data_IF_715831254318
#
_entry.id   IF_715831254318
#
_cell.length_a   1.000
_cell.length_b   1.000
_cell.length_c   1.000
_cell.angle_alpha   90.00
_cell.angle_beta   90.00
_cell.angle_gamma   90.00
#
_symmetry.space_group_name_H-M   'P 1'
#
loop_
_entity.id
_entity.type
_entity.pdbx_description
1 polymer ?
#
# COMPACT_ATOMS: atom_id res chain seq x y z
N UNK A 1 0.15 -33.37 19.44
CA UNK A 1 -1.25 -32.89 19.89
C UNK A 1 -1.70 -34.15 21.09
N UNK A 2 -1.85 -33.59 22.22
CA UNK A 2 -2.42 -35.08 23.19
C UNK A 2 -3.60 -35.18 23.31
N UNK A 3 -4.72 -35.83 22.80
CA UNK A 3 -6.10 -35.97 23.31
C UNK A 3 -6.69 -36.41 24.20
N UNK A 4 -7.08 -35.63 25.26
CA UNK A 4 -7.74 -36.18 26.66
C UNK A 4 -9.41 -37.04 25.77
N UNK A 5 -8.70 -38.80 26.63
CA UNK A 5 -10.14 -39.64 26.29
C UNK A 5 -10.83 -39.45 27.05
N UNK A 6 -11.03 -38.90 28.48
CA UNK A 6 -12.37 -38.79 29.46
C UNK A 6 -12.33 -37.86 30.64
N UNK A 7 -12.66 -37.30 31.10
CA UNK A 7 -12.94 -36.45 32.29
C UNK A 7 -12.61 -36.75 33.69
N UNK A 8 -11.30 -36.50 34.87
CA UNK A 8 -11.26 -37.20 36.17
C UNK A 8 -11.64 -36.05 36.99
N UNK A 9 -12.38 -36.59 38.16
CA UNK A 9 -12.22 -35.84 39.21
C UNK A 9 -10.99 -36.20 40.05
N UNK A 10 -9.96 -35.16 40.76
CA UNK A 10 -9.03 -35.81 41.54
C UNK A 10 -9.62 -35.45 42.84
N UNK A 11 -9.50 -36.63 43.75
CA UNK A 11 -10.16 -36.72 44.99
C UNK A 11 -8.79 -36.29 46.09
N UNK A 12 -7.74 -37.01 45.89
CA UNK A 12 -6.43 -36.77 46.90
C UNK A 12 -5.51 -37.04 46.19
N UNK A 13 -4.50 -36.22 46.56
CA UNK A 13 -2.71 -35.88 45.29
C UNK A 13 -2.08 -36.49 47.16
N UNK A 14 -0.63 -37.43 46.27
CA UNK A 14 0.59 -38.48 47.02
C UNK A 14 1.68 -38.02 46.57
N UNK A 15 2.04 -37.72 46.94
CA UNK A 15 3.90 -37.42 46.68
C UNK A 15 4.94 -38.83 47.52
N UNK A 16 5.15 -39.59 46.57
CA UNK A 16 6.02 -40.73 46.84
C UNK A 16 7.31 -40.39 46.21
N UNK A 17 8.32 -40.39 46.60
CA UNK A 17 9.39 -40.23 46.23
C UNK A 17 9.87 -38.85 44.76
N UNK A 18 10.20 -38.82 44.07
CA UNK A 18 9.81 -37.66 43.27
C UNK A 18 8.78 -38.07 42.58
N UNK A 19 7.63 -38.96 42.49
CA UNK A 19 6.85 -39.60 41.83
C UNK A 19 5.45 -38.48 42.25
N UNK A 20 4.46 -38.49 41.92
CA UNK A 20 3.05 -37.54 41.97
C UNK A 20 1.85 -38.51 41.74
N UNK A 21 1.27 -39.36 42.79
CA UNK A 21 0.55 -39.97 42.69
C UNK A 21 -1.23 -39.39 42.78
N UNK A 22 -2.29 -39.56 42.51
CA UNK A 22 -4.02 -38.92 42.75
C UNK A 22 -4.52 -40.10 42.40
N UNK A 23 -5.66 -39.96 43.73
CA UNK A 23 -6.68 -41.13 43.95
C UNK A 23 -7.85 -39.69 42.52
N UNK A 24 -8.67 -41.00 41.59
CA UNK A 24 -9.16 -40.07 40.69
C UNK A 24 -10.39 -40.78 40.59
N UNK A 25 -11.42 -40.08 39.91
CA UNK A 25 -12.84 -40.72 39.79
C UNK A 25 -13.22 -40.42 38.63
N UNK A 26 -13.68 -41.30 37.60
CA UNK A 26 -14.85 -40.67 36.31
C UNK A 26 -15.57 -39.63 36.52
N UNK A 27 -15.90 -38.80 35.49
CA UNK A 27 -16.91 -37.68 35.90
C UNK A 27 -17.51 -38.06 33.99
N UNK A 28 -18.65 -38.27 34.01
CA UNK A 28 -19.46 -38.95 33.01
C UNK A 28 -20.48 -37.23 32.83
N UNK A 29 -20.53 -36.99 31.50
CA UNK A 29 -21.30 -36.08 31.26
C UNK A 29 -22.56 -36.03 31.38
N UNK A 30 -23.21 -35.17 31.95
CA UNK A 30 -24.89 -34.80 31.35
C UNK A 30 -25.15 -34.48 30.48
N UNK A 31 -25.95 -34.88 29.88
CA UNK A 31 -26.47 -34.08 28.31
C UNK A 31 -27.86 -34.26 28.15
N UNK A 32 -29.19 -33.90 28.51
CA UNK A 32 -30.23 -34.26 28.20
C UNK A 32 -30.51 -32.95 26.93
N UNK A 33 -30.66 -34.29 25.79
CA UNK A 33 -31.28 -33.40 24.70
C UNK A 33 -32.47 -33.25 24.49
N UNK A 34 -32.96 -32.10 23.76
CA UNK A 34 -33.93 -30.69 23.65
C UNK A 34 -33.67 -29.56 22.57
N UNK A 35 -34.53 -28.79 22.34
CA UNK A 35 -34.17 -27.80 21.61
C UNK A 35 -33.42 -26.37 22.17
N UNK A 36 -33.55 -26.29 23.36
CA UNK A 36 -32.85 -25.43 24.04
C UNK A 36 -31.03 -25.47 24.37
N UNK A 37 -30.64 -27.10 24.22
CA UNK A 37 -29.35 -27.58 24.01
C UNK A 37 -28.91 -27.18 22.48
N UNK A 38 -30.04 -27.60 21.48
CA UNK A 38 -29.58 -27.36 20.26
C UNK A 38 -29.37 -25.74 20.21
N UNK A 39 -30.42 -24.59 20.60
CA UNK A 39 -30.19 -23.30 20.36
C UNK A 39 -29.14 -23.14 21.26
N UNK A 40 -28.80 -23.65 22.48
CA UNK A 40 -27.09 -22.89 23.05
C UNK A 40 -26.11 -23.56 21.79
N UNK A 41 -26.23 -24.44 21.43
CA UNK A 41 -25.01 -24.98 20.61
C UNK A 41 -24.95 -24.32 19.37
N UNK A 42 -25.46 -23.68 18.69
CA UNK A 42 -25.80 -22.82 17.71
C UNK A 42 -25.11 -21.03 18.09
N UNK A 43 -25.44 -20.82 19.19
CA UNK A 43 -25.17 -19.40 19.61
C UNK A 43 -23.56 -19.76 20.08
N UNK A 44 -23.59 -20.77 20.79
CA UNK A 44 -21.81 -20.93 21.11
C UNK A 44 -21.18 -20.69 20.00
N UNK A 45 -21.51 -21.72 19.36
CA UNK A 45 -20.38 -21.46 17.60
C UNK A 45 -20.61 -20.36 16.72
N UNK A 46 -21.88 -19.34 17.05
CA UNK A 46 -22.00 -18.14 16.29
C UNK A 46 -20.79 -17.32 16.95
N UNK A 47 -20.84 -17.12 18.06
CA UNK A 47 -19.81 -16.13 19.05
C UNK A 47 -19.07 -16.50 19.27
N UNK A 48 -18.25 -18.00 18.91
CA UNK A 48 -16.85 -18.11 18.92
C UNK A 48 -16.33 -17.88 17.16
N UNK A 49 -17.35 -17.83 16.08
CA UNK A 49 -16.83 -17.23 14.69
C UNK A 49 -17.02 -16.09 15.01
N UNK A 50 -17.51 -14.85 15.63
CA UNK A 50 -17.67 -13.93 15.60
C UNK A 50 -16.08 -13.77 16.28
N UNK A 51 -15.73 -13.75 17.17
CA UNK A 51 -14.02 -14.00 17.68
C UNK A 51 -12.72 -13.93 16.84
N UNK A 52 -13.13 -15.43 16.09
CA UNK A 52 -12.36 -16.24 15.48
C UNK A 52 -11.66 -14.15 14.08
N UNK A 53 -13.18 -14.58 13.42
CA UNK A 53 -13.09 -13.28 12.64
C UNK A 53 -12.56 -11.90 12.96
N UNK A 54 -12.48 -12.08 14.15
CA UNK A 54 -12.08 -10.37 15.09
C UNK A 54 -10.43 -10.88 15.45
N UNK A 55 -9.69 -12.11 15.13
CA UNK A 55 -8.52 -12.14 15.65
C UNK A 55 -7.80 -13.03 14.82
N UNK A 56 -6.88 -12.00 14.15
CA UNK A 56 -5.75 -13.13 13.00
C UNK A 56 -4.98 -13.79 13.33
N UNK A 57 -4.79 -13.93 14.74
CA UNK A 57 -3.60 -14.95 15.40
C UNK A 57 -4.29 -16.63 15.15
N UNK A 58 -5.92 -16.90 15.35
CA UNK A 58 -6.13 -18.48 15.55
C UNK A 58 -6.10 -18.94 14.08
N UNK A 59 -5.39 -19.67 14.00
CA UNK A 59 -5.84 -21.13 12.60
C UNK A 59 -6.98 -20.88 11.78
N UNK A 60 -6.69 -20.71 10.75
CA UNK A 60 -7.96 -21.16 10.05
C UNK A 60 -9.20 -22.75 9.78
N UNK A 61 -7.99 -23.78 10.25
CA UNK A 61 -8.68 -24.81 10.42
C UNK A 61 -9.60 -25.19 11.57
N UNK A 62 -9.42 -24.25 12.53
CA UNK A 62 -10.92 -24.14 13.50
C UNK A 62 -12.30 -24.14 13.02
N UNK A 63 -12.07 -23.20 12.11
CA UNK A 63 -13.26 -22.59 11.62
C UNK A 63 -14.00 -24.02 10.49
N UNK A 64 -13.08 -24.64 10.36
CA UNK A 64 -13.61 -25.83 9.42
C UNK A 64 -14.07 -27.11 10.31
N UNK A 65 -13.45 -27.18 11.70
CA UNK A 65 -13.95 -28.32 12.37
C UNK A 65 -15.06 -27.53 13.33
N UNK A 66 -15.59 -26.48 13.12
CA UNK A 66 -17.21 -25.65 13.85
C UNK A 66 -17.78 -25.90 12.33
N UNK A 67 -17.73 -26.26 11.29
CA UNK A 67 -18.61 -26.16 10.64
C UNK A 67 -19.44 -27.80 10.85
N UNK A 68 -18.75 -28.82 11.43
CA UNK A 68 -19.17 -30.02 11.72
C UNK A 68 -20.26 -30.12 12.16
N UNK A 69 -21.46 -30.59 12.45
CA UNK A 69 -22.18 -31.06 13.90
C UNK A 69 -21.24 -31.97 14.57
N UNK A 70 -21.49 -31.30 15.85
CA UNK A 70 -20.39 -31.90 16.76
C UNK A 70 -21.00 -31.86 18.11
N UNK A 71 -21.31 -32.74 18.80
CA UNK A 71 -22.13 -33.08 20.28
C UNK A 71 -21.74 -32.16 20.94
N UNK A 72 -22.72 -31.75 21.58
CA UNK A 72 -22.78 -30.65 22.94
C UNK A 72 -21.48 -30.99 23.72
N UNK A 73 -21.15 -31.70 24.29
CA UNK A 73 -19.82 -31.69 25.60
C UNK A 73 -18.25 -31.43 24.58
N UNK A 74 -18.45 -32.17 23.20
CA UNK A 74 -17.37 -32.24 22.37
C UNK A 74 -16.96 -30.53 22.33
N UNK A 75 -18.01 -30.51 21.47
CA UNK A 75 -18.22 -28.73 20.86
C UNK A 75 -17.44 -27.51 22.35
N UNK A 76 -17.79 -28.19 23.44
CA UNK A 76 -18.00 -27.22 24.66
C UNK A 76 -16.03 -26.94 24.91
N UNK A 77 -16.19 -28.53 24.81
CA UNK A 77 -14.46 -28.89 25.42
C UNK A 77 -13.54 -28.18 24.15
N UNK A 78 -13.76 -28.04 22.63
CA UNK A 78 -13.28 -27.25 21.51
C UNK A 78 -12.85 -26.36 21.56
N UNK A 79 -13.99 -25.30 21.85
CA UNK A 79 -13.65 -23.81 21.87
C UNK A 79 -13.32 -23.83 23.17
N UNK A 80 -13.40 -24.75 24.28
CA UNK A 80 -13.05 -23.84 25.83
C UNK A 80 -11.32 -23.67 25.52
N UNK A 81 -10.78 -25.17 24.67
CA UNK A 81 -9.55 -25.14 24.57
C UNK A 81 -8.30 -24.26 24.02
N UNK A 82 -9.46 -23.80 22.75
CA UNK A 82 -9.03 -22.87 21.33
C UNK A 82 -9.28 -21.20 21.90
N UNK A 83 -10.13 -21.00 23.11
CA UNK A 83 -10.80 -20.04 23.10
C UNK A 83 -9.57 -19.22 24.42
N UNK A 84 -9.30 -17.47 24.55
CA UNK A 84 -8.40 -17.05 25.17
C UNK A 84 -9.02 -16.48 26.76
N UNK A 85 -9.59 -17.96 27.07
CA UNK A 85 -9.57 -18.13 28.71
C UNK A 85 -8.36 -18.22 29.55
N UNK A 86 -8.78 -17.82 30.76
CA UNK A 86 -7.86 -17.95 32.06
C UNK A 86 -7.59 -19.13 32.11
N UNK A 87 -6.61 -19.96 33.49
CA UNK A 87 -6.66 -21.74 33.74
C UNK A 87 -7.75 -21.91 34.52
N UNK A 88 -8.21 -20.63 35.20
CA UNK A 88 -9.30 -21.16 36.53
C UNK A 88 -10.68 -21.01 35.53
N UNK A 89 -11.21 -20.37 34.56
CA UNK A 89 -12.37 -20.52 33.93
C UNK A 89 -12.00 -21.98 32.99
N UNK A 90 -11.09 -21.90 32.35
CA UNK A 90 -10.68 -23.34 31.55
C UNK A 90 -10.98 -24.39 32.77
N UNK A 91 -10.70 -24.17 33.81
CA UNK A 91 -10.80 -25.13 34.68
C UNK A 91 -12.19 -25.78 35.35
N UNK A 92 -13.13 -24.55 35.32
CA UNK A 92 -14.35 -24.16 35.66
C UNK A 92 -15.53 -25.04 34.93
N UNK A 93 -15.08 -24.67 33.95
CA UNK A 93 -15.68 -25.35 32.09
C UNK A 93 -15.32 -26.70 32.44
N UNK A 94 -13.86 -27.17 32.64
CA UNK A 94 -13.74 -28.75 32.77
C UNK A 94 -14.53 -29.17 33.70
N UNK A 95 -14.78 -28.97 35.09
CA UNK A 95 -15.47 -29.34 36.22
C UNK A 95 -16.71 -29.40 35.90
N UNK A 96 -17.52 -28.61 34.86
CA UNK A 96 -19.03 -28.90 35.26
C UNK A 96 -19.35 -29.95 34.44
N UNK A 97 -19.84 -31.36 35.01
CA UNK A 97 -20.30 -32.53 34.44
C UNK A 97 -21.77 -32.25 33.38
N UNK A 98 -22.67 -31.41 34.08
CA UNK A 98 -23.76 -30.96 33.39
C UNK A 98 -23.59 -30.20 31.83
N UNK A 99 -24.11 -31.09 30.62
CA UNK A 99 -23.05 -30.04 28.78
C UNK A 99 -24.36 -28.92 29.12
N UNK A 100 -25.66 -28.71 28.92
CA UNK A 100 -26.57 -27.64 29.12
C UNK A 100 -25.41 -26.44 29.74
N UNK A 101 -25.49 -26.28 31.27
CA UNK A 101 -24.80 -25.43 32.08
C UNK A 101 -23.50 -25.32 31.50
N UNK A 102 -22.64 -25.83 31.10
CA UNK A 102 -21.66 -25.79 30.50
C UNK A 102 -21.45 -24.88 29.49
N UNK A 103 -22.73 -25.38 28.70
CA UNK A 103 -22.38 -24.55 27.33
C UNK A 103 -22.89 -22.96 27.95
N UNK A 104 -23.62 -22.81 28.75
CA UNK A 104 -24.50 -21.49 28.96
C UNK A 104 -23.06 -20.90 29.63
N UNK A 105 -22.34 -20.55 30.93
CA UNK A 105 -20.88 -20.53 31.27
C UNK A 105 -20.10 -20.23 29.79
N UNK A 106 -19.93 -21.25 29.27
CA UNK A 106 -19.00 -21.18 27.78
C UNK A 106 -19.69 -19.77 26.90
N UNK A 107 -20.75 -19.56 26.41
CA UNK A 107 -21.53 -18.32 26.13
C UNK A 107 -21.78 -17.23 26.57
N UNK A 108 -21.61 -16.83 28.00
CA UNK A 108 -21.30 -15.90 28.67
C UNK A 108 -19.64 -15.74 28.55
N UNK A 109 -18.80 -16.58 28.91
CA UNK A 109 -17.55 -16.28 28.76
C UNK A 109 -17.16 -15.64 27.31
N UNK A 110 -17.92 -16.40 26.40
CA UNK A 110 -17.45 -15.69 24.82
C UNK A 110 -17.63 -14.15 24.82
N UNK A 111 -19.05 -14.01 24.63
CA UNK A 111 -20.12 -12.81 25.18
C UNK A 111 -19.06 -11.39 25.51
N UNK A 112 -18.42 -11.99 26.52
CA UNK A 112 -17.27 -10.78 27.30
C UNK A 112 -16.39 -10.86 27.01
N UNK A 113 -15.73 -11.54 25.65
CA UNK A 113 -14.53 -12.17 24.98
C UNK A 113 -14.58 -11.24 23.81
N UNK A 114 -15.82 -11.50 23.28
CA UNK A 114 -16.32 -10.89 22.03
C UNK A 114 -16.66 -9.39 22.42
N UNK A 115 -17.15 -8.81 23.08
CA UNK A 115 -17.10 -7.09 23.91
C UNK A 115 -16.22 -6.65 23.56
N UNK A 116 -14.63 -7.12 24.45
CA UNK A 116 -13.37 -6.96 24.88
C UNK A 116 -12.77 -6.27 23.06
N UNK A 117 -12.83 -7.38 21.99
CA UNK A 117 -12.18 -7.44 21.25
C UNK A 117 -13.12 -5.97 20.26
N UNK A 118 -14.13 -6.04 19.92
CA UNK A 118 -15.35 -5.31 19.78
C UNK A 118 -14.69 -3.50 20.32
N UNK A 119 -14.61 -3.67 21.32
CA UNK A 119 -13.90 -2.30 22.02
C UNK A 119 -12.42 -1.85 21.96
N UNK A 120 -11.70 -2.80 21.62
CA UNK A 120 -10.20 -3.01 21.45
C UNK A 120 -9.86 -2.68 20.11
N UNK A 121 -11.13 -3.47 18.66
CA UNK A 121 -10.94 -2.58 17.53
C UNK A 121 -11.61 -1.55 17.03
N UNK A 122 -12.70 -0.58 17.68
CA UNK A 122 -13.35 0.27 17.83
C UNK A 122 -12.39 1.29 18.52
N UNK A 123 -11.62 1.38 19.21
CA UNK A 123 -10.38 1.93 19.99
C UNK A 123 -9.49 1.98 18.82
N UNK A 124 -8.77 1.06 18.33
CA UNK A 124 -8.03 0.97 17.54
C UNK A 124 -8.32 1.98 16.23
N UNK A 125 -9.81 1.77 15.74
CA UNK A 125 -10.05 2.42 14.44
C UNK A 125 -10.23 3.96 15.06
N UNK A 126 -10.68 3.93 15.89
CA UNK A 126 -10.54 6.11 16.81
C UNK A 126 -9.30 6.06 16.88
N UNK A 127 -8.61 5.58 17.18
CA UNK A 127 -6.97 5.93 17.40
C UNK A 127 -6.57 6.70 15.88
N UNK A 128 -6.52 5.17 14.95
CA UNK A 128 -5.82 5.49 13.67
C UNK A 128 -6.71 6.82 13.25
N UNK A 129 -7.87 6.96 13.40
CA UNK A 129 -8.87 8.28 12.72
C UNK A 129 -8.17 9.61 12.87
N UNK A 130 -8.24 9.04 14.79
CA UNK A 130 -7.58 10.79 15.76
C UNK A 130 -6.24 10.87 15.34
N UNK A 131 -5.31 10.02 15.00
CA UNK A 131 -4.13 10.24 14.77
C UNK A 131 -4.03 10.86 13.60
N UNK A 132 -4.92 10.06 12.27
CA UNK A 132 -4.84 10.90 10.67
C UNK A 132 -5.63 12.18 10.88
N UNK A 133 -6.56 12.75 11.39
CA UNK A 133 -6.85 13.97 11.78
C UNK A 133 -6.21 14.90 12.20
N UNK A 134 -4.95 14.54 13.45
CA UNK A 134 -4.21 15.03 14.42
C UNK A 134 -2.88 15.11 13.31
N UNK A 135 -2.75 14.07 12.57
CA UNK A 135 -1.58 14.74 11.83
C UNK A 135 -2.15 15.36 10.44
N UNK A 136 -3.25 15.10 9.70
CA UNK A 136 -4.17 16.05 8.93
C UNK A 136 -4.26 17.56 9.45
N UNK A 137 -4.06 18.04 10.71
CA UNK A 137 -4.61 19.04 11.33
C UNK A 137 -2.97 19.85 11.36
N UNK A 138 -1.67 18.87 12.25
CA UNK A 138 -0.43 19.26 12.02
C UNK A 138 -0.10 19.49 10.69
N UNK A 139 -0.47 18.80 9.68
CA UNK A 139 0.07 18.90 8.70
C UNK A 139 -0.27 20.12 7.78
N UNK A 140 -1.76 20.48 7.71
CA UNK A 140 -2.61 21.51 7.68
C UNK A 140 -1.79 22.88 8.11
N UNK A 141 -1.44 22.57 9.18
CA UNK A 141 -1.05 23.87 10.21
C UNK A 141 0.26 23.66 9.65
N UNK A 142 1.67 22.99 9.33
CA UNK A 142 2.86 23.39 8.77
C UNK A 142 2.87 23.71 7.35
N UNK A 143 1.71 23.41 6.49
CA UNK A 143 1.18 23.38 4.79
C UNK A 143 0.72 25.32 5.14
N UNK A 144 0.02 25.56 6.38
CA UNK A 144 -0.81 27.22 6.33
C UNK A 144 0.60 27.80 6.85
N UNK A 145 1.99 27.22 7.39
CA UNK A 145 2.93 27.96 7.86
C UNK A 145 4.03 27.86 6.56
N UNK A 146 3.95 27.18 5.43
CA UNK A 146 4.97 26.81 4.41
C UNK A 146 4.21 27.99 3.54
N UNK A 147 2.74 27.78 3.15
CA UNK A 147 1.73 28.80 1.99
C UNK A 147 2.12 30.28 2.94
N UNK A 148 2.26 30.41 4.41
CA UNK A 148 2.56 31.91 4.80
C UNK A 148 3.75 32.22 4.69
N UNK A 149 4.49 31.10 4.33
CA UNK A 149 6.09 31.43 3.84
C UNK A 149 6.42 31.80 2.51
N UNK A 150 5.46 31.04 1.77
CA UNK A 150 5.44 31.06 0.62
C UNK A 150 4.90 32.49 -0.23
N UNK A 151 3.50 32.86 -0.10
CA UNK A 151 3.02 33.87 -0.08
C UNK A 151 3.47 35.18 0.74
N UNK A 152 4.64 34.67 1.47
CA UNK A 152 5.28 36.43 1.59
C UNK A 152 4.48 36.80 2.87
N UNK A 153 3.62 36.40 3.37
CA UNK A 153 2.78 36.64 4.78
C UNK A 153 3.50 36.31 6.06
N UNK A 154 4.87 35.74 6.06
CA UNK A 154 5.15 35.89 7.35
C UNK A 154 6.93 36.30 7.36
N UNK A 155 6.89 36.93 6.05
CA UNK A 155 8.44 37.95 6.09
C UNK A 155 7.62 39.18 5.07
N UNK A 156 7.55 39.98 5.02
CA UNK A 156 7.11 41.46 5.26
C UNK A 156 8.19 42.26 5.19
N UNK A 157 9.26 41.29 4.85
CA UNK A 157 10.49 41.68 4.70
C UNK A 157 10.81 41.59 3.44
N UNK A 158 10.52 40.97 2.30
CA UNK A 158 11.32 39.96 0.78
C UNK A 158 10.81 41.71 0.07
N UNK A 159 9.64 41.80 -0.02
CA UNK A 159 8.28 42.78 -0.53
C UNK A 159 8.92 44.38 -0.36
N UNK A 160 8.96 44.55 1.11
CA UNK A 160 9.44 45.61 1.76
C UNK A 160 10.82 45.85 1.76
N UNK A 161 11.71 45.27 1.74
CA UNK A 161 13.21 45.30 1.39
C UNK A 161 13.60 45.63 -0.29
N UNK A 162 12.96 45.39 -1.01
CA UNK A 162 12.57 45.29 -2.51
C UNK A 162 12.33 46.68 -2.84
N UNK A 163 11.47 47.42 -2.07
CA UNK A 163 10.50 48.45 -1.60
C UNK A 163 11.74 49.62 -1.03
N UNK A 164 12.26 49.17 -0.14
CA UNK A 164 13.19 50.23 0.77
C UNK A 164 14.74 50.17 -0.06
N UNK A 165 14.95 49.12 -1.00
CA UNK A 165 16.33 49.31 -1.89
C UNK A 165 16.17 49.88 -2.75
N UNK A 166 14.79 49.85 -3.70
CA UNK A 166 14.26 51.23 -4.33
C UNK A 166 14.02 52.14 -4.21
N UNK A 167 13.46 52.59 -3.06
CA UNK A 167 13.13 53.93 -2.27
C UNK A 167 14.97 54.51 -1.86
N UNK A 168 15.97 53.75 -1.27
CA UNK A 168 17.10 53.97 -1.27
C UNK A 168 18.33 53.85 -2.52
N UNK A 169 17.47 54.21 -3.42
CA UNK A 169 18.36 53.98 -5.09
C UNK A 169 18.56 55.36 -5.04
N UNK A 170 19.23 55.96 -5.69
CA UNK A 170 18.94 57.59 -6.36
C UNK A 170 18.06 57.31 -7.24
N UNK A 171 16.89 57.84 -7.36
CA UNK A 171 15.89 57.74 -8.50
C UNK A 171 15.90 58.86 -9.61
N UNK A 172 16.92 59.97 -9.10
CA UNK A 172 17.08 61.62 -9.89
C UNK A 172 17.28 61.24 -11.71
N UNK A 173 17.60 59.39 -11.93
CA UNK A 173 17.80 59.20 -12.93
C UNK A 173 16.72 58.33 -14.49
N UNK A 174 15.69 59.10 -14.63
CA UNK A 174 14.34 58.45 -15.13
C UNK A 174 14.26 57.53 -16.28
N UNK A 175 16.17 57.09 -16.97
CA UNK A 175 16.56 55.92 -17.51
C UNK A 175 17.33 54.92 -17.02
N UNK A 176 17.31 54.37 -15.63
CA UNK A 176 17.79 53.46 -15.35
C UNK A 176 16.71 52.59 -15.57
N UNK A 177 16.48 51.32 -16.04
CA UNK A 177 15.70 50.28 -16.44
C UNK A 177 16.80 49.15 -15.88
N UNK A 178 16.25 48.49 -14.58
CA UNK A 178 16.86 47.44 -14.55
C UNK A 178 16.08 46.17 -15.05
N UNK A 179 16.62 45.80 -16.37
CA UNK A 179 16.08 45.22 -16.61
C UNK A 179 16.85 43.52 -16.03
N UNK A 180 15.26 42.82 -15.14
CA UNK A 180 15.29 41.18 -14.69
C UNK A 180 15.47 40.51 -15.53
N UNK A 181 16.20 39.28 -16.22
CA UNK A 181 16.01 38.35 -16.62
C UNK A 181 16.46 36.88 -16.01
N UNK A 182 16.31 35.66 -16.78
CA UNK A 182 16.56 34.57 -15.92
C UNK A 182 17.79 34.93 -15.47
N UNK A 183 19.01 34.81 -16.44
CA UNK A 183 20.44 35.59 -15.60
C UNK A 183 20.63 35.79 -14.24
N UNK A 184 19.68 37.09 -14.43
CA UNK A 184 20.19 37.86 -13.05
C UNK A 184 19.46 37.33 -12.26
N UNK A 185 18.72 37.09 -12.19
CA UNK A 185 17.14 36.27 -11.24
C UNK A 185 17.88 36.06 -10.00
N UNK A 186 18.88 34.91 -9.75
CA UNK A 186 19.68 34.36 -8.81
C UNK A 186 20.47 35.39 -8.10
N UNK A 187 20.77 36.60 -8.73
CA UNK A 187 21.56 38.13 -7.80
C UNK A 187 20.62 38.42 -6.90
N UNK A 188 18.75 38.49 -7.30
CA UNK A 188 17.88 39.24 -6.49
C UNK A 188 16.72 38.34 -5.68
N UNK A 189 16.89 36.82 -6.32
CA UNK A 189 15.98 36.05 -5.51
C UNK A 189 16.76 34.80 -4.78
N UNK A 190 18.17 34.36 -4.84
CA UNK A 190 19.06 34.04 -4.57
C UNK A 190 19.07 32.63 -5.37
N UNK A 191 19.82 31.71 -4.91
CA UNK A 191 19.59 30.21 -5.59
C UNK A 191 18.54 29.57 -5.93
N UNK A 192 18.09 28.67 -7.13
CA UNK A 192 16.70 28.45 -7.52
C UNK A 192 15.70 27.52 -6.26
N UNK A 193 15.14 27.82 -5.86
CA UNK A 193 14.90 26.79 -4.52
C UNK A 193 13.97 25.37 -4.99
N UNK A 194 13.15 25.46 -6.25
CA UNK A 194 12.64 24.22 -6.74
C UNK A 194 13.56 23.98 -7.96
N UNK A 195 13.80 22.82 -8.06
CA UNK A 195 14.10 22.45 -9.91
C UNK A 195 12.82 20.96 -9.91
N UNK A 196 12.92 21.19 -11.02
CA UNK A 196 12.07 20.20 -12.02
C UNK A 196 12.28 18.85 -11.50
N UNK A 197 11.36 17.92 -10.85
CA UNK A 197 12.10 16.89 -10.58
C UNK A 197 12.31 15.46 -11.76
N UNK A 198 11.63 16.15 -12.77
CA UNK A 198 12.41 15.48 -14.04
C UNK A 198 13.38 15.82 -14.54
N UNK A 199 14.26 17.21 -13.97
CA UNK A 199 14.65 17.88 -14.92
C UNK A 199 16.63 17.14 -14.38
N UNK A 200 16.98 16.65 -15.36
CA UNK A 200 18.28 15.76 -14.73
C UNK A 200 18.00 14.32 -14.50
N UNK A 201 16.62 13.40 -14.98
CA UNK A 201 16.20 11.94 -14.91
C UNK A 201 16.65 11.27 -16.56
N UNK A 202 17.10 10.36 -16.74
CA UNK A 202 16.97 9.94 -17.74
C UNK A 202 16.22 8.52 -18.13
N UNK A 203 15.99 8.49 -19.36
CA UNK A 203 15.03 7.23 -20.25
C UNK A 203 15.42 6.05 -19.48
N UNK A 204 14.79 5.18 -18.64
CA UNK A 204 15.00 4.44 -17.66
C UNK A 204 14.24 2.87 -17.98
N UNK A 205 14.73 1.75 -17.74
CA UNK A 205 14.01 0.12 -18.14
C UNK A 205 13.24 0.22 -16.72
N UNK A 206 11.88 0.02 -16.71
CA UNK A 206 11.47 -0.34 -15.47
C UNK A 206 10.98 0.43 -14.64
N UNK A 207 11.29 2.01 -14.99
CA UNK A 207 10.67 3.32 -14.51
C UNK A 207 9.68 4.06 -15.27
N UNK A 208 7.98 3.90 -14.97
CA UNK A 208 7.40 5.08 -15.76
C UNK A 208 6.79 6.08 -14.73
N UNK A 209 6.56 7.09 -15.70
CA UNK A 209 5.64 8.04 -14.81
C UNK A 209 4.23 7.99 -14.63
N UNK A 210 3.73 7.84 -13.47
CA UNK A 210 2.19 8.35 -12.95
C UNK A 210 1.73 9.38 -12.34
N UNK A 211 0.63 9.74 -12.67
CA UNK A 211 -0.34 10.92 -12.14
C UNK A 211 -1.32 10.18 -10.99
N UNK A 212 -1.25 10.92 -9.79
CA UNK A 212 -1.90 10.84 -8.84
C UNK A 212 -2.71 11.91 -8.25
N UNK A 213 -3.60 11.97 -7.37
CA UNK A 213 -4.65 12.97 -7.17
C UNK A 213 -4.41 12.55 -5.20
N UNK A 214 -4.26 13.63 -4.56
CA UNK A 214 -4.42 14.00 -3.33
C UNK A 214 -5.39 14.72 -2.89
N UNK A 215 -5.48 14.83 -1.88
CA UNK A 215 -6.49 15.87 -1.14
C UNK A 215 -5.57 17.52 -1.24
N UNK A 216 -4.80 16.99 -1.40
CA UNK A 216 -3.89 18.67 -1.39
C UNK A 216 -3.55 19.38 -3.01
N UNK A 217 -3.92 18.05 -4.03
CA UNK A 217 -3.44 18.50 -5.31
C UNK A 217 -2.93 17.35 -6.10
N UNK A 218 -2.34 17.81 -7.19
CA UNK A 218 -2.13 16.36 -8.23
C UNK A 218 -0.52 16.09 -7.11
N UNK A 219 -0.28 14.82 -7.80
CA UNK A 219 1.44 14.52 -7.31
C UNK A 219 1.98 13.73 -9.20
N UNK A 220 3.04 13.93 -9.07
CA UNK A 220 3.52 13.48 -9.89
C UNK A 220 4.46 11.65 -9.31
N UNK A 221 4.27 10.58 -9.64
CA UNK A 221 4.46 9.33 -9.26
C UNK A 221 5.30 8.55 -10.15
N UNK A 222 6.70 8.40 -9.58
CA UNK A 222 7.65 7.62 -10.35
C UNK A 222 7.98 6.36 -9.72
N UNK A 223 7.18 5.20 -10.70
CA UNK A 223 7.12 4.10 -10.25
C UNK A 223 8.48 3.34 -11.04
N UNK A 224 9.13 2.25 -9.79
CA UNK A 224 10.18 1.68 -10.03
C UNK A 224 9.63 -0.02 -10.45
N UNK A 225 9.96 -0.59 -11.21
CA UNK A 225 9.89 -2.03 -11.42
C UNK A 225 11.97 -2.53 -11.07
N UNK A 226 11.86 -3.72 -10.19
CA UNK A 226 13.22 -4.72 -10.77
C UNK A 226 12.72 -5.83 -10.92
N UNK A 227 13.67 -6.68 -11.40
CA UNK A 227 13.90 -8.03 -11.84
C UNK A 227 14.67 -8.54 -10.87
N UNK A 228 14.61 -9.76 -10.14
CA UNK A 228 15.49 -10.74 -9.64
C UNK A 228 15.55 -11.99 -9.62
N UNK A 229 16.34 -12.99 -9.91
CA UNK A 229 15.83 -14.38 -10.03
C UNK A 229 14.87 -14.89 -8.55
N UNK A 230 14.35 -15.67 -9.12
CA UNK A 230 12.99 -15.68 -8.19
C UNK A 230 12.03 -17.29 -8.86
N UNK A 231 10.79 -17.31 -8.00
CA UNK A 231 9.76 -18.25 -8.11
C UNK A 231 8.56 -17.72 -8.75
N UNK A 232 8.34 -16.76 -9.49
CA UNK A 232 7.32 -15.69 -10.34
C UNK A 232 6.55 -15.06 -9.29
N UNK A 233 7.04 -14.82 -8.25
CA UNK A 233 6.35 -13.58 -7.17
C UNK A 233 6.64 -12.27 -7.83
N UNK A 234 5.62 -11.59 -7.38
CA UNK A 234 5.70 -10.12 -7.10
C UNK A 234 5.33 -9.20 -5.98
N UNK A 235 6.56 -8.46 -5.31
CA UNK A 235 6.19 -7.35 -4.55
C UNK A 235 6.24 -6.10 -4.87
N UNK A 236 5.32 -5.53 -3.94
CA UNK A 236 4.59 -4.32 -3.81
C UNK A 236 5.13 -3.37 -2.74
N UNK A 237 6.03 -2.28 -3.18
CA UNK A 237 6.01 -1.59 -1.18
C UNK A 237 5.92 -0.29 -1.95
N UNK A 238 5.90 0.53 -0.94
CA UNK A 238 5.84 2.02 -0.91
C UNK A 238 4.80 2.70 -0.19
N UNK A 239 4.31 2.30 0.55
CA UNK A 239 2.50 2.29 1.50
C UNK A 239 1.53 2.21 0.60
N UNK A 240 0.94 1.23 -0.55
CA UNK A 240 0.38 1.10 -1.17
C UNK A 240 -0.90 0.65 -0.96
N UNK A 241 -2.11 1.50 -0.39
CA UNK A 241 -3.31 0.86 -0.24
C UNK A 241 -3.77 -0.51 -0.74
N UNK A 242 -4.94 -1.01 -0.85
CA UNK A 242 -5.49 -2.20 -1.99
C UNK A 242 -5.89 -2.08 -2.44
N UNK A 243 -6.71 -1.06 -3.16
CA UNK A 243 -6.86 -0.82 -4.41
C UNK A 243 -5.09 -0.46 -5.40
N UNK A 244 -4.75 -0.02 -4.57
CA UNK A 244 -3.42 0.00 -5.72
C UNK A 244 -2.91 -0.99 -5.63
N UNK A 245 -2.94 -1.76 -4.76
CA UNK A 245 -2.28 -3.48 -5.04
C UNK A 245 -2.62 -4.43 -5.68
N UNK A 246 -3.93 -3.92 -5.81
CA UNK A 246 -5.21 -4.67 -6.90
C UNK A 246 -4.86 -4.25 -8.38
N UNK A 247 -4.77 -2.98 -8.44
CA UNK A 247 -4.67 -2.49 -9.86
C UNK A 247 -2.87 -2.86 -10.36
N UNK A 248 -1.85 -3.05 -8.93
CA UNK A 248 -0.62 -3.82 -9.73
C UNK A 248 -0.84 -5.24 -9.82
N UNK A 249 -1.73 -5.77 -9.03
CA UNK A 249 -2.05 -7.39 -9.59
C UNK A 249 -2.65 -7.50 -10.98
N UNK A 250 -3.71 -6.48 -10.74
CA UNK A 250 -4.37 -6.81 -12.49
C UNK A 250 -3.49 -6.59 -13.99
N UNK A 251 -2.55 -5.45 -13.33
CA UNK A 251 -1.12 -4.41 -14.38
C UNK A 251 -0.36 -6.31 -14.74
N UNK A 252 0.04 -7.20 -13.57
CA UNK A 252 0.94 -7.70 -13.64
C UNK A 252 0.41 -8.93 -14.20
N UNK A 253 -0.75 -9.46 -14.08
CA UNK A 253 -1.82 -10.70 -14.48
C UNK A 253 -2.02 -9.99 -16.04
N UNK A 254 -2.47 -8.85 -16.29
CA UNK A 254 -2.50 -8.40 -18.07
C UNK A 254 -1.24 -8.75 -18.57
N UNK A 255 0.16 -8.32 -17.86
CA UNK A 255 1.14 -8.95 -19.18
C UNK A 255 1.45 -10.46 -19.40
N UNK A 256 1.24 -10.83 -17.69
CA UNK A 256 1.19 -12.81 -17.92
C UNK A 256 0.50 -13.25 -19.00
N UNK A 257 -0.46 -12.77 -19.24
CA UNK A 257 -1.96 -13.08 -19.94
C UNK A 257 -1.48 -12.90 -21.48
N UNK A 258 -0.67 -11.62 -22.09
CA UNK A 258 -0.27 -11.31 -23.03
C UNK A 258 1.18 -11.49 -23.21
N UNK A 259 1.83 -12.29 -23.50
CA UNK A 259 3.15 -12.50 -23.70
C UNK A 259 3.73 -12.28 -24.92
N UNK A 260 3.02 -13.17 -25.70
CA UNK A 260 3.00 -13.10 -27.42
C UNK A 260 2.95 -11.65 -27.86
N UNK A 261 1.87 -11.15 -27.73
CA UNK A 261 1.13 -9.84 -28.00
C UNK A 261 2.37 -8.58 -27.78
N UNK A 262 3.22 -8.77 -26.94
CA UNK A 262 3.90 -7.61 -25.97
C UNK A 262 5.70 -8.25 -26.31
N UNK A 263 5.65 -9.43 -27.15
CA UNK A 263 7.00 -9.98 -27.04
C UNK A 263 7.98 -10.05 -25.48
N UNK A 264 7.33 -10.91 -25.04
CA UNK A 264 8.14 -10.87 -23.51
C UNK A 264 8.20 -12.42 -23.43
N UNK A 265 8.64 -12.73 -22.89
CA UNK A 265 9.36 -14.37 -22.62
C UNK A 265 8.67 -14.75 -21.56
N UNK A 266 7.94 -15.70 -21.93
CA UNK A 266 7.07 -16.34 -20.69
C UNK A 266 7.75 -16.72 -19.74
N UNK A 267 8.43 -17.50 -19.97
CA UNK A 267 9.74 -18.28 -18.46
C UNK A 267 9.91 -17.01 -17.53
N UNK A 268 10.11 -16.22 -17.65
CA UNK A 268 10.39 -14.56 -16.60
C UNK A 268 9.73 -14.41 -15.52
N UNK A 269 8.25 -15.07 -16.09
CA UNK A 269 7.28 -15.08 -15.09
C UNK A 269 7.11 -16.35 -14.18
N UNK A 270 8.04 -17.37 -14.56
CA UNK A 270 8.14 -18.62 -13.25
C UNK A 270 9.49 -18.39 -13.22
N UNK A 271 10.61 -18.14 -13.53
CA UNK A 271 12.06 -17.94 -13.33
C UNK A 271 12.55 -16.36 -12.53
N UNK A 272 11.88 -15.73 -12.13
CA UNK A 272 11.96 -14.36 -11.79
C UNK A 272 11.22 -13.79 -10.80
N UNK A 273 11.72 -12.96 -9.97
CA UNK A 273 10.94 -12.04 -8.80
C UNK A 273 10.63 -11.02 -9.36
N UNK A 274 9.41 -10.28 -9.41
CA UNK A 274 9.47 -8.74 -9.86
C UNK A 274 8.94 -7.76 -8.17
N UNK A 275 9.77 -6.74 -8.51
CA UNK A 275 9.28 -5.77 -7.14
C UNK A 275 9.01 -4.31 -7.75
N UNK A 276 7.69 -4.31 -7.64
CA UNK A 276 7.34 -2.98 -7.95
C UNK A 276 7.60 -1.40 -6.58
N UNK A 277 8.15 -0.86 -7.02
CA UNK A 277 8.27 0.02 -6.13
C UNK A 277 7.23 1.67 -6.14
N UNK A 278 6.50 2.24 -5.54
CA UNK A 278 6.36 3.35 -5.70
C UNK A 278 6.79 4.11 -4.59
N UNK A 279 8.09 4.72 -4.82
CA UNK A 279 9.02 5.88 -3.89
C UNK A 279 7.56 7.01 -3.00
N UNK A 280 7.98 6.58 -1.49
CA UNK A 280 7.09 7.63 -0.63
C UNK A 280 7.40 8.80 -0.73
N UNK A 281 6.17 10.18 -1.10
CA UNK A 281 6.05 11.02 -0.35
C UNK A 281 5.12 10.44 1.19
N UNK A 282 5.26 11.63 2.10
CA UNK A 282 4.93 10.97 3.34
C UNK A 282 2.90 10.57 3.28
N UNK A 283 2.40 10.59 2.20
CA UNK A 283 1.21 9.99 1.98
C UNK A 283 0.91 9.38 1.68
N UNK A 284 -0.33 8.47 2.26
CA UNK A 284 -0.83 7.51 1.87
C UNK A 284 -1.43 7.37 0.23
N UNK A 285 -0.81 6.12 -0.75
CA UNK A 285 -1.38 6.23 -2.10
C UNK A 285 -2.14 5.12 -2.88
N UNK A 286 -3.61 5.71 -2.68
CA UNK A 286 -4.76 4.53 -3.30
C UNK A 286 -5.54 5.09 -3.93
N UNK A 287 -6.15 3.87 -4.39
CA UNK A 287 -7.18 4.13 -5.66
C UNK A 287 -6.16 3.64 -6.90
N UNK A 288 -7.32 3.08 -8.39
CA UNK A 288 -6.85 2.80 -9.12
C UNK A 288 -5.64 3.60 -10.61
N UNK A 289 -5.90 4.49 -10.28
CA UNK A 289 -5.42 5.67 -11.41
C UNK A 289 -3.96 5.46 -11.65
N UNK A 290 -3.59 4.20 -11.12
CA UNK A 290 -1.77 4.46 -11.89
C UNK A 290 -1.59 2.91 -12.21
N UNK A 291 -2.80 1.90 -12.71
CA UNK A 291 -2.49 1.19 -13.18
C UNK A 291 -2.22 1.39 -14.72
N UNK A 292 -2.38 2.17 -15.42
CA UNK A 292 -1.32 1.92 -16.41
C UNK A 292 0.29 1.94 -16.56
N UNK A 293 0.63 2.98 -15.31
CA UNK A 293 1.94 3.41 -15.38
C UNK A 293 2.57 2.18 -14.94
N UNK A 294 1.65 1.27 -13.95
CA UNK A 294 2.65 -0.06 -13.35
C UNK A 294 2.33 -0.91 -14.41
N UNK A 295 1.60 -0.56 -15.13
CA UNK A 295 1.50 -1.69 -16.73
C UNK A 295 2.87 -1.43 -17.21
N UNK A 296 2.77 0.01 -17.71
CA UNK A 296 4.18 0.32 -18.84
C UNK A 296 5.82 0.19 -17.62
N UNK A 297 5.43 0.37 -16.67
CA UNK A 297 6.92 0.06 -15.57
C UNK A 297 7.31 -1.21 -16.04
N UNK A 298 6.10 -2.24 -15.62
CA UNK A 298 6.56 -4.18 -15.69
C UNK A 298 7.15 -4.17 -16.98
N UNK A 299 6.19 -3.56 -17.86
CA UNK A 299 6.20 -4.15 -19.47
C UNK A 299 7.73 -3.93 -19.92
N UNK A 300 8.48 -2.26 -19.85
CA UNK A 300 9.19 -2.00 -19.81
C UNK A 300 10.56 -2.74 -19.49
N UNK A 301 10.17 -3.01 -17.82
CA UNK A 301 11.16 -4.20 -17.31
C UNK A 301 11.23 -5.41 -17.92
N UNK A 302 10.46 -5.83 -18.56
CA UNK A 302 10.46 -7.70 -19.21
C UNK A 302 10.44 -7.63 -20.79
N UNK A 303 10.47 -6.34 -21.56
CA UNK A 303 10.65 -6.09 -22.61
C UNK A 303 12.58 -5.65 -23.14
N UNK A 304 12.64 -5.14 -21.91
CA UNK A 304 13.78 -4.21 -22.06
C UNK A 304 13.75 -2.92 -22.63
N UNK A 305 12.67 -2.09 -22.87
CA UNK A 305 12.55 -1.08 -23.38
C UNK A 305 12.76 -0.07 -22.29
N UNK A 306 13.17 0.77 -22.44
CA UNK A 306 13.38 2.32 -21.69
C UNK A 306 12.61 2.94 -22.06
N UNK A 307 11.56 3.60 -20.65
CA UNK A 307 10.46 4.92 -20.42
C UNK A 307 10.76 6.10 -20.69
N UNK A 308 9.99 6.70 -21.75
CA UNK A 308 10.39 8.34 -22.03
C UNK A 308 10.04 8.85 -20.93
N UNK A 309 11.04 9.06 -19.93
CA UNK A 309 10.81 9.98 -18.60
C UNK A 309 10.09 11.32 -18.45
N UNK A 310 9.98 11.69 -20.05
CA UNK A 310 9.01 13.02 -20.49
C UNK A 310 7.52 12.87 -20.77
N UNK A 311 7.05 11.76 -20.59
CA UNK A 311 5.79 11.19 -20.54
C UNK A 311 5.05 11.00 -19.33
N UNK A 312 3.83 11.33 -18.88
CA UNK A 312 3.44 10.54 -17.84
C UNK A 312 2.13 9.88 -18.43
N UNK A 313 1.58 9.08 -17.02
CA UNK A 313 0.04 8.83 -17.70
C UNK A 313 -0.98 8.27 -16.23
N UNK A 314 -1.97 8.40 -16.54
CA UNK A 314 -2.79 7.54 -15.66
C UNK A 314 -4.16 7.82 -16.50
N UNK A 315 -4.90 6.45 -15.46
CA UNK A 315 -5.77 5.55 -15.96
C UNK A 315 -5.77 3.79 -15.57
N UNK A 316 -7.51 3.75 -14.88
CA UNK A 316 -7.23 2.09 -14.22
C UNK A 316 -6.81 1.15 -15.66
N UNK A 317 -6.65 0.27 -15.47
CA UNK A 317 -6.48 -0.79 -16.25
C UNK A 317 -7.49 -2.09 -15.96
N UNK A 318 -7.86 -2.61 -16.96
CA UNK A 318 -8.05 -3.71 -16.93
C UNK A 318 -7.83 -5.06 -17.46
N UNK A 319 -8.04 -6.03 -16.98
CA UNK A 319 -7.33 -7.58 -17.39
C UNK A 319 -7.70 -7.56 -18.62
N UNK A 320 -8.43 -7.11 -19.58
CA UNK A 320 -9.08 -7.03 -20.65
C UNK A 320 -8.14 -5.65 -22.02
N UNK A 321 -7.33 -5.42 -21.29
CA UNK A 321 -6.08 -4.28 -21.68
C UNK A 321 -7.23 -2.87 -22.09
N UNK A 322 -8.28 -2.49 -21.73
CA UNK A 322 -9.04 -1.24 -21.42
C UNK A 322 -8.48 -0.15 -20.61
N UNK A 323 -8.09 0.63 -21.00
CA UNK A 323 -8.36 2.00 -19.96
C UNK A 323 -9.65 2.97 -19.61
N UNK A 324 -9.79 2.79 -18.13
CA UNK A 324 -10.94 2.87 -17.60
C UNK A 324 -10.72 4.62 -16.76
N UNK A 325 -11.66 5.22 -17.21
CA UNK A 325 -11.98 6.48 -16.62
C UNK A 325 -11.33 6.69 -15.01
N UNK A 326 -10.61 7.91 -14.96
CA UNK A 326 -10.13 8.69 -13.69
C UNK A 326 -10.29 9.88 -12.95
N UNK A 327 -10.99 10.14 -11.95
CA UNK A 327 -11.05 11.73 -11.00
C UNK A 327 -9.31 12.59 -11.69
N UNK A 328 -9.79 13.34 -11.25
CA UNK A 328 -8.89 14.58 -10.80
C UNK A 328 -7.72 15.06 -12.23
N UNK A 329 -8.17 15.14 -13.44
CA UNK A 329 -7.38 15.30 -14.42
C UNK A 329 -7.04 16.75 -14.59
N UNK A 330 -7.84 17.35 -14.36
CA UNK A 330 -7.00 18.98 -14.27
C UNK A 330 -5.92 19.13 -13.13
N UNK A 331 -6.10 18.64 -11.78
CA UNK A 331 -4.66 18.76 -11.27
C UNK A 331 -4.20 17.80 -11.68
N UNK A 332 -4.44 16.58 -11.82
CA UNK A 332 -2.88 15.82 -12.23
C UNK A 332 -2.46 16.29 -13.39
N UNK A 333 -3.02 16.97 -14.76
CA UNK A 333 -2.27 17.40 -15.74
C UNK A 333 -1.42 19.16 -15.49
N UNK A 334 -1.69 19.62 -14.35
CA UNK A 334 -1.07 20.70 -14.14
C UNK A 334 -0.26 20.22 -12.73
N UNK A 335 0.12 19.18 -12.06
CA UNK A 335 1.28 18.47 -11.51
C UNK A 335 2.27 18.05 -12.31
N UNK A 336 1.60 17.47 -13.69
CA UNK A 336 2.80 16.83 -14.79
C UNK A 336 3.65 18.25 -15.43
N UNK A 337 2.41 19.30 -15.48
CA UNK A 337 3.24 20.51 -16.32
C UNK A 337 4.82 21.48 -15.21
N UNK A 338 4.09 21.44 -13.90
CA UNK A 338 4.96 21.98 -13.09
C UNK A 338 5.90 21.29 -12.73
N UNK A 339 6.52 19.62 -12.72
CA UNK A 339 7.29 18.53 -12.48
C UNK A 339 7.92 18.75 -13.86
N UNK A 340 7.40 19.34 -15.02
CA UNK A 340 8.06 19.35 -16.55
C UNK A 340 7.45 17.77 -17.51
N UNK A 341 6.70 17.69 -17.21
CA UNK A 341 6.25 16.29 -18.40
C UNK A 341 5.56 17.65 -19.72
N UNK A 342 6.27 16.96 -20.56
CA UNK A 342 5.88 17.33 -22.20
C UNK A 342 4.69 16.42 -22.85
N UNK A 343 4.33 15.44 -22.16
CA UNK A 343 3.36 14.77 -22.58
C UNK A 343 2.66 13.97 -21.59
N UNK A 344 1.12 13.57 -21.84
CA UNK A 344 0.50 13.11 -20.36
C UNK A 344 -0.68 12.05 -21.79
N UNK A 345 -0.50 11.00 -21.53
CA UNK A 345 -1.46 10.05 -21.66
C UNK A 345 -2.81 9.68 -20.84
N UNK A 346 -4.24 10.47 -21.23
CA UNK A 346 -5.06 10.26 -20.50
C UNK A 346 -6.41 9.03 -20.80
N UNK A 347 -7.16 8.95 -20.60
CA UNK A 347 -8.24 7.55 -20.62
C UNK A 347 -9.20 8.58 -21.49
N UNK A 348 -9.66 7.95 -22.92
CA UNK A 348 -10.55 8.68 -23.76
C UNK A 348 -11.71 8.84 -23.10
N UNK A 349 -12.34 8.06 -21.98
CA UNK A 349 -13.31 8.43 -21.68
C UNK A 349 -13.48 9.87 -21.08
N UNK A 350 -11.77 10.54 -20.49
CA UNK A 350 -11.51 11.62 -20.00
C UNK A 350 -11.52 12.83 -20.26
N UNK A 351 -11.70 12.71 -22.32
CA UNK A 351 -12.04 13.61 -22.84
C UNK A 351 -13.22 15.33 -22.26
N UNK A 352 -13.84 15.11 -22.06
CA UNK A 352 -14.73 15.91 -21.15
C UNK A 352 -14.08 16.71 -20.22
N UNK A 353 -13.59 15.86 -19.50
CA UNK A 353 -12.67 16.52 -17.78
C UNK A 353 -11.23 17.30 -18.49
N UNK A 354 -10.99 17.34 -19.53
CA UNK A 354 -9.93 17.96 -20.40
C UNK A 354 -10.12 18.93 -20.77
N UNK A 355 -11.55 19.53 -20.99
CA UNK A 355 -12.09 20.48 -21.15
C UNK A 355 -12.03 21.79 -19.73
N UNK A 356 -11.56 21.38 -18.71
CA UNK A 356 -11.98 21.99 -17.68
C UNK A 356 -10.07 22.43 -17.12
N UNK A 357 -9.28 21.67 -17.96
CA UNK A 357 -7.96 22.40 -18.08
C UNK A 357 -7.42 23.51 -18.40
N UNK A 358 -7.15 24.50 -17.67
CA UNK A 358 -6.69 25.87 -18.25
C UNK A 358 -5.78 25.90 -19.37
N UNK A 359 -6.12 26.88 -20.08
CA UNK A 359 -5.34 27.03 -22.06
C UNK A 359 -4.58 26.98 -21.95
N UNK A 360 -3.41 27.91 -20.61
CA UNK A 360 -2.04 27.96 -20.50
C UNK A 360 -1.59 26.89 -20.32
N UNK A 361 -1.99 25.89 -19.28
CA UNK A 361 -1.51 24.15 -19.64
C UNK A 361 -1.81 23.74 -20.47
N UNK A 362 -3.01 23.70 -21.25
CA UNK A 362 -3.32 22.52 -22.52
C UNK A 362 -2.16 23.08 -23.58
N UNK A 363 -1.87 24.31 -23.36
CA UNK A 363 -1.06 24.97 -24.67
C UNK A 363 0.37 24.63 -24.12
N UNK A 364 0.86 24.14 -23.24
CA UNK A 364 2.51 23.95 -23.03
C UNK A 364 2.69 22.17 -22.71
N UNK A 365 1.17 21.11 -22.79
CA UNK A 365 1.49 19.77 -22.54
C UNK A 365 0.93 19.24 -23.52
N UNK A 366 1.38 18.35 -24.00
CA UNK A 366 0.74 17.63 -25.02
C UNK A 366 -0.31 16.28 -24.43
N UNK A 367 -1.59 16.41 -24.71
CA UNK A 367 -2.27 15.49 -23.77
C UNK A 367 -2.64 14.63 -25.45
N UNK A 368 -2.43 13.29 -25.12
CA UNK A 368 -2.94 12.04 -26.11
C UNK A 368 -3.89 11.46 -25.20
N UNK A 369 -4.87 11.14 -25.71
CA UNK A 369 -5.99 10.16 -25.45
C UNK A 369 -6.14 8.33 -25.67
N UNK A 370 -6.16 7.43 -24.90
CA UNK A 370 -6.16 6.20 -25.41
C UNK A 370 -7.08 5.30 -24.27
N UNK A 371 -7.54 4.41 -25.38
CA UNK A 371 -8.70 3.12 -25.09
C UNK A 371 -7.64 2.09 -24.52
N UNK A 372 -6.94 1.65 -25.19
CA UNK A 372 -6.01 0.62 -24.70
C UNK A 372 -4.50 0.79 -23.96
N UNK A 373 -4.23 -0.56 -22.92
CA UNK A 373 -3.07 -0.45 -22.51
C UNK A 373 -1.58 -0.26 -23.78
N UNK A 374 -2.06 -1.06 -24.37
CA UNK A 374 -1.17 -0.86 -25.75
C UNK A 374 -0.43 -0.01 -26.47
N UNK A 375 -1.66 1.39 -26.15
CA UNK A 375 -0.90 2.38 -27.08
C UNK A 375 -0.43 3.07 -25.55
N UNK A 376 -0.17 3.15 -24.67
CA UNK A 376 0.59 3.50 -23.79
C UNK A 376 1.55 2.78 -23.70
N UNK A 377 2.15 1.64 -24.39
CA UNK A 377 3.39 0.83 -24.01
C UNK A 377 3.89 1.49 -25.49
N UNK A 378 3.04 1.55 -26.62
CA UNK A 378 3.68 2.38 -27.93
C UNK A 378 4.15 3.83 -27.90
N UNK A 379 3.90 4.66 -26.99
CA UNK A 379 3.39 6.00 -27.18
C UNK A 379 4.57 6.50 -25.95
N UNK A 380 4.71 5.30 -24.93
CA UNK A 380 6.23 5.68 -23.71
C UNK A 380 7.00 4.90 -24.55
N UNK A 381 6.92 3.58 -24.27
CA UNK A 381 8.54 2.79 -24.51
C UNK A 381 9.50 3.26 -25.65
N UNK A 382 10.34 3.40 -25.56
CA UNK A 382 11.58 3.68 -26.72
C UNK A 382 11.71 2.63 -27.59
N UNK A 383 11.62 2.21 -29.02
CA UNK A 383 11.97 1.67 -29.29
C UNK A 383 13.19 0.73 -29.54
N UNK A 384 12.77 -0.86 -29.13
CA UNK A 384 13.83 -1.66 -28.87
C UNK A 384 14.39 -2.74 -29.48
N UNK A 385 15.41 -3.09 -29.73
CA UNK A 385 15.89 -3.65 -30.59
C UNK A 385 15.53 -5.23 -29.87
N UNK A 386 14.77 -6.11 -29.17
CA UNK A 386 14.96 -7.17 -28.91
C UNK A 386 15.94 -7.83 -28.54
N UNK A 387 17.09 -7.94 -28.53
CA UNK A 387 18.62 -8.09 -28.59
C UNK A 387 19.08 -8.10 -27.00
N UNK A 388 18.64 -6.76 -26.60
CA UNK A 388 19.72 -5.83 -25.66
C UNK A 388 18.63 -6.64 -24.14
N UNK A 389 17.78 -7.78 -24.03
CA UNK A 389 17.18 -7.93 -23.01
C UNK A 389 17.95 -8.95 -22.30
N UNK A 390 19.70 -9.37 -23.01
CA UNK A 390 20.01 -10.34 -23.00
C UNK A 390 20.63 -9.65 -21.81
N UNK A 391 21.42 -8.35 -21.62
CA UNK A 391 22.43 -8.19 -21.63
C UNK A 391 22.23 -7.45 -19.92
N UNK A 392 21.36 -8.26 -18.72
CA UNK A 392 21.32 -7.71 -17.43
C UNK A 392 22.18 -8.54 -16.64
N UNK A 393 22.59 -9.78 -17.21
CA UNK A 393 23.92 -10.52 -16.88
C UNK A 393 24.97 -9.46 -17.14
N UNK A 394 25.02 -8.88 -17.78
CA UNK A 394 26.86 -8.06 -18.25
C UNK A 394 26.68 -6.74 -17.25
N UNK A 395 25.58 -6.20 -17.71
CA UNK A 395 25.37 -4.61 -16.70
C UNK A 395 25.34 -5.15 -15.15
N UNK A 396 25.34 -6.20 -14.60
CA UNK A 396 25.14 -6.30 -13.27
C UNK A 396 26.60 -6.74 -12.66
N UNK A 397 27.03 -7.01 -13.89
CA UNK A 397 28.44 -7.57 -13.24
C UNK A 397 29.72 -6.37 -13.30
N UNK A 398 29.20 -5.52 -14.44
CA UNK A 398 30.61 -4.61 -14.18
C UNK A 398 30.55 -3.36 -13.09
N UNK A 399 29.69 -3.28 -12.28
CA UNK A 399 29.79 -2.34 -11.08
C UNK A 399 29.04 -2.81 -9.85
N UNK A 400 29.77 -3.05 -8.75
CA UNK A 400 30.55 -2.35 -8.24
C UNK A 400 31.87 -3.12 -7.08
N UNK A 401 32.31 -4.38 -8.30
CA UNK A 401 34.15 -4.43 -7.86
C UNK A 401 35.04 -3.68 -8.15
N UNK A 402 35.27 -3.00 -9.39
CA UNK A 402 35.75 -1.85 -9.73
C UNK A 402 36.07 -0.57 -9.08
N UNK A 403 34.91 -0.07 -8.23
CA UNK A 403 34.72 0.96 -7.37
C UNK A 403 35.43 1.59 -5.92
N UNK A 404 35.67 0.13 -5.70
CA UNK A 404 36.16 -0.26 -4.37
C UNK A 404 37.96 -0.29 -4.30
N UNK A 405 37.70 -0.78 -5.49
CA UNK A 405 39.58 -0.85 -5.83
C UNK A 405 40.49 0.07 -6.12
N UNK A 406 39.72 1.42 -7.39
CA UNK A 406 39.96 2.60 -7.04
C UNK A 406 40.22 3.68 -5.49
N UNK A 407 39.13 3.42 -4.86
CA UNK A 407 39.23 3.95 -3.95
C UNK A 407 40.36 3.42 -2.97
N UNK A 408 41.05 2.44 -2.95
CA UNK A 408 42.06 2.10 -2.02
C UNK A 408 42.99 2.28 -2.48
N UNK A 409 43.22 2.36 -3.93
CA UNK A 409 44.93 2.59 -4.53
C UNK A 409 45.35 4.60 -4.23
N UNK A 410 43.55 5.14 -4.47
CA UNK A 410 43.73 6.98 -3.78
C UNK A 410 44.13 7.20 -2.21
N UNK A 411 44.09 6.40 -1.57
CA UNK A 411 44.69 6.22 -0.24
C UNK A 411 45.67 5.91 0.38
N UNK A 412 46.20 5.68 -1.00
CA UNK A 412 48.05 4.92 -0.67
C UNK A 412 48.87 5.83 -1.37
#
# INVERSE_FOLDING_TARGET
>A
LVQGMSRLRFDSFMKRGDWWFANVQPMEDVEEQGPELEALRRAVTQLFQQIIALSPDLPGEITQVLATPTEGARLADFIAANAAFDTEAKQALLAEPNVRARLERLSEQLGQELQILEYRSQIQNRVKTNVERTQREYWLREQMREIQKELGEGESGEVERLREEVAGADLSDPERTLAISGENLPRYAGPPRFRSEIAGREDEIGMATGLAWTPVGGEVLFLEAVRMPGKGKISLTGQLGEVMKESAQAAYSFLRSHTTDLDIDPELFSTSDLHLHVPAGAIPKDGPSAGVAMATALASLLTGRPVRRDVAMTGEITLRRHVLPVGGIKEKVIAGQRAGIRKVLLPERNRPDAEEIPPEVRESIEIEFIEHVDEAFRRALAPGDPGEARSYRELAEERPAARIHALKEAQR
#
